data_IF_139985280276
#
_entry.id   IF_139985280276
#
_cell.length_a   1.000
_cell.length_b   1.000
_cell.length_c   1.000
_cell.angle_alpha   90.00
_cell.angle_beta   90.00
_cell.angle_gamma   90.00
#
_symmetry.space_group_name_H-M   'P 1'
#
loop_
_entity.id
_entity.type
_entity.pdbx_description
1 polymer ?
#
# COMPACT_ATOMS: atom_id res chain seq x y z
N UNK A 1 37.99 3.42 1.96
CA UNK A 1 37.23 2.64 2.41
C UNK A 1 36.86 1.57 3.94
N UNK A 2 38.28 1.82 4.55
CA UNK A 2 37.63 1.86 6.18
C UNK A 2 35.47 1.73 6.69
N UNK A 3 35.29 2.89 6.19
CA UNK A 3 34.45 3.50 6.70
C UNK A 3 33.52 2.83 6.19
N UNK A 4 33.27 2.48 4.72
CA UNK A 4 32.25 1.95 4.10
C UNK A 4 32.36 0.24 4.61
N UNK A 5 32.61 -0.46 4.81
CA UNK A 5 32.77 -1.56 5.62
C UNK A 5 32.01 -1.69 7.14
N UNK A 6 32.77 -1.21 7.59
CA UNK A 6 31.98 -0.83 8.82
C UNK A 6 30.91 -0.23 8.86
N UNK A 7 30.31 0.79 8.45
CA UNK A 7 29.03 1.40 8.06
C UNK A 7 27.94 -0.26 7.45
N UNK A 8 28.54 -1.12 6.23
CA UNK A 8 28.04 -1.79 5.87
C UNK A 8 27.66 -3.01 7.14
N UNK A 9 28.78 -3.63 8.05
CA UNK A 9 28.67 -4.36 9.06
C UNK A 9 27.69 -3.88 9.98
N UNK A 10 27.36 -2.66 10.21
CA UNK A 10 27.06 -1.74 11.28
C UNK A 10 25.10 -1.90 10.55
N UNK A 11 24.90 -1.81 9.72
CA UNK A 11 23.51 -2.19 8.62
C UNK A 11 23.11 -3.76 8.76
N UNK A 12 24.54 -4.48 8.55
CA UNK A 12 24.00 -5.92 8.63
C UNK A 12 23.78 -5.99 10.32
N UNK A 13 24.61 -6.25 10.68
CA UNK A 13 24.16 -6.39 12.42
C UNK A 13 22.70 -5.40 12.77
N UNK A 14 22.41 -4.37 12.08
CA UNK A 14 21.13 -3.71 12.46
C UNK A 14 19.70 -4.80 12.13
N UNK A 15 20.19 -5.99 11.27
CA UNK A 15 19.40 -6.56 9.89
C UNK A 15 18.95 -5.48 8.91
N UNK A 16 19.53 -4.69 8.61
CA UNK A 16 18.86 -3.62 7.59
C UNK A 16 19.04 -4.88 6.25
N UNK A 17 18.19 -4.83 5.58
CA UNK A 17 18.10 -5.40 4.15
C UNK A 17 18.60 -4.62 3.38
N UNK A 18 19.06 -5.35 2.19
CA UNK A 18 19.56 -4.03 0.77
C UNK A 18 18.85 -4.69 -0.71
N UNK A 19 18.50 -4.02 -1.75
CA UNK A 19 17.55 -4.00 -2.46
C UNK A 19 18.24 -5.39 -2.87
N UNK A 20 19.74 -5.85 -3.40
CA UNK A 20 19.90 -6.85 -4.13
C UNK A 20 19.38 -8.05 -2.91
N UNK A 21 19.84 -8.18 -1.69
CA UNK A 21 19.44 -9.47 -0.80
C UNK A 21 17.99 -9.47 -1.14
N UNK A 22 17.04 -8.64 -0.89
CA UNK A 22 15.79 -8.35 -0.96
C UNK A 22 15.37 -9.09 -2.68
N UNK A 23 15.60 -8.93 -3.64
CA UNK A 23 15.65 -9.58 -4.89
C UNK A 23 16.10 -10.93 -4.93
N UNK A 24 17.22 -11.47 -4.56
CA UNK A 24 17.93 -12.84 -4.76
C UNK A 24 17.41 -13.88 -3.81
N UNK A 25 17.14 -13.10 -2.41
CA UNK A 25 16.88 -13.99 -1.62
C UNK A 25 15.10 -14.40 -0.76
N UNK A 26 14.66 -13.40 -1.37
CA UNK A 26 12.97 -13.29 -1.13
C UNK A 26 12.20 -12.85 -2.59
N UNK A 27 12.31 -12.14 -3.26
CA UNK A 27 11.70 -11.89 -4.51
C UNK A 27 11.77 -13.11 -5.51
N UNK A 28 12.97 -13.60 -5.82
CA UNK A 28 13.39 -14.26 -6.88
C UNK A 28 12.76 -15.68 -6.01
N UNK A 29 13.30 -16.12 -5.27
CA UNK A 29 13.18 -17.15 -4.50
C UNK A 29 11.50 -17.39 -4.19
N UNK A 30 10.70 -16.84 -3.64
CA UNK A 30 8.98 -16.98 -3.08
C UNK A 30 7.91 -16.44 -4.12
N UNK A 31 8.14 -15.84 -5.44
CA UNK A 31 7.95 -14.71 -6.16
C UNK A 31 7.83 -15.37 -7.66
N UNK A 32 6.85 -16.60 -8.30
CA UNK A 32 6.88 -17.34 -9.17
C UNK A 32 6.55 -16.27 -10.03
N UNK A 33 7.57 -16.04 -11.59
CA UNK A 33 7.47 -14.69 -12.49
C UNK A 33 6.08 -14.72 -12.94
N UNK A 34 5.38 -16.11 -13.61
CA UNK A 34 4.11 -16.09 -14.25
C UNK A 34 2.64 -15.66 -13.17
N UNK A 35 3.20 -15.63 -11.86
CA UNK A 35 1.68 -14.71 -11.08
C UNK A 35 2.48 -13.30 -11.56
N UNK A 36 2.74 -12.48 -11.37
CA UNK A 36 3.42 -11.07 -11.58
C UNK A 36 2.11 -10.56 -11.71
N UNK A 37 1.85 -11.02 -13.38
CA UNK A 37 0.56 -9.99 -13.45
C UNK A 37 -0.56 -9.73 -12.97
N UNK A 38 -0.66 -10.75 -12.00
CA UNK A 38 -2.14 -10.88 -10.65
C UNK A 38 -2.16 -9.32 -10.23
N UNK A 39 -0.57 -9.13 -9.55
CA UNK A 39 -0.47 -8.00 -8.74
C UNK A 39 0.44 -6.57 -9.75
N UNK A 40 0.45 -6.70 -10.73
CA UNK A 40 0.55 -5.30 -11.52
C UNK A 40 -0.30 -4.98 -12.12
N UNK A 41 -1.38 -5.47 -12.28
CA UNK A 41 -2.42 -5.46 -12.98
C UNK A 41 -3.33 -5.24 -11.64
N UNK A 42 -4.27 -3.96 -11.36
CA UNK A 42 -5.11 -3.66 -10.25
C UNK A 42 -6.56 -4.44 -10.84
N UNK A 43 -6.76 -4.14 -11.70
CA UNK A 43 -8.28 -5.16 -12.60
C UNK A 43 -7.81 -6.40 -12.07
N UNK A 44 -7.16 -7.22 -12.25
CA UNK A 44 -6.78 -8.59 -12.42
C UNK A 44 -7.15 -8.71 -10.39
N UNK A 45 -6.08 -8.13 -9.28
CA UNK A 45 -5.86 -7.89 -8.02
C UNK A 45 -6.98 -8.13 -7.38
N UNK A 46 -8.25 -7.05 -7.84
CA UNK A 46 -9.55 -6.85 -7.53
C UNK A 46 -10.29 -7.90 -8.00
N UNK A 47 -10.55 -8.05 -9.16
CA UNK A 47 -11.46 -9.54 -9.51
C UNK A 47 -11.68 -10.57 -8.55
N UNK A 48 -10.05 -10.92 -8.39
CA UNK A 48 -9.42 -12.03 -7.17
C UNK A 48 -10.17 -12.01 -5.50
N UNK A 49 -9.50 -10.55 -5.71
CA UNK A 49 -9.96 -10.15 -4.18
C UNK A 49 -11.58 -10.09 -3.77
N UNK A 50 -12.48 -9.55 -4.99
CA UNK A 50 -14.05 -9.45 -5.04
C UNK A 50 -14.52 -11.28 -4.64
N UNK A 51 -14.11 -11.88 -5.81
CA UNK A 51 -13.88 -13.40 -5.28
C UNK A 51 -13.77 -14.14 -4.20
N UNK A 52 -12.96 -13.64 -3.62
CA UNK A 52 -12.30 -14.01 -2.43
C UNK A 52 -13.23 -13.61 -0.95
N UNK A 53 -14.28 -12.64 -1.12
CA UNK A 53 -14.92 -11.94 -0.26
C UNK A 53 -13.94 -11.02 0.16
N UNK A 54 -12.84 -10.45 -0.64
CA UNK A 54 -11.96 -9.46 0.16
C UNK A 54 -12.57 -8.05 0.28
N UNK A 55 -12.51 -7.32 1.18
CA UNK A 55 -12.90 -5.50 0.73
C UNK A 55 -11.74 -4.63 -0.08
N UNK A 56 -12.33 -4.10 -1.01
CA UNK A 56 -11.63 -3.55 -2.06
C UNK A 56 -12.96 -2.17 -2.35
N UNK A 57 -12.15 -0.96 -2.86
CA UNK A 57 -13.34 -0.24 -3.41
C UNK A 57 -13.89 -0.52 -4.56
N UNK A 58 -14.88 -0.12 -4.42
CA UNK A 58 -16.01 -0.92 -5.67
C UNK A 58 -15.68 -0.27 -6.86
N UNK A 59 -15.82 -1.53 -7.58
CA UNK A 59 -15.33 -0.89 -9.02
C UNK A 59 -16.78 -0.91 -10.01
N UNK A 60 -16.30 0.45 -10.74
CA UNK A 60 -17.74 0.81 -11.27
C UNK A 60 -17.58 0.76 -12.68
N UNK A 61 -16.22 0.76 -13.23
CA UNK A 61 -16.59 -0.09 -14.70
C UNK A 61 -14.69 0.22 -15.26
N UNK A 62 -14.61 -0.56 -16.30
CA UNK A 62 -13.22 -0.64 -16.89
C UNK A 62 -13.13 -0.10 -18.43
N UNK A 63 -12.31 0.24 -19.00
CA UNK A 63 -12.35 1.17 -20.00
C UNK A 63 -11.18 0.66 -20.81
N UNK A 64 -11.34 -0.34 -21.52
CA UNK A 64 -10.19 -1.11 -22.21
C UNK A 64 -9.86 -0.77 -23.53
N UNK A 65 -10.76 0.02 -24.09
CA UNK A 65 -10.35 0.97 -25.58
C UNK A 65 -11.11 1.77 -25.67
N UNK A 66 -10.90 3.01 -26.98
CA UNK A 66 -11.10 4.40 -27.43
C UNK A 66 -12.40 4.19 -27.40
N UNK A 67 -12.82 3.22 -28.13
CA UNK A 67 -14.19 3.00 -28.15
C UNK A 67 -14.86 2.94 -27.33
N UNK A 68 -14.43 2.16 -25.85
CA UNK A 68 -15.08 2.21 -24.70
C UNK A 68 -15.73 3.50 -24.07
N UNK A 69 -14.58 4.33 -24.15
CA UNK A 69 -15.21 6.17 -24.25
C UNK A 69 -16.21 6.62 -23.97
N UNK A 70 -16.96 5.76 -25.02
CA UNK A 70 -18.43 5.98 -25.57
C UNK A 70 -19.07 5.77 -23.88
N UNK A 71 -19.10 5.13 -23.13
CA UNK A 71 -19.70 4.00 -22.11
C UNK A 71 -19.15 5.31 -20.91
N UNK A 72 -17.63 5.67 -20.80
CA UNK A 72 -17.65 6.45 -19.40
C UNK A 72 -18.95 7.61 -18.89
N UNK A 73 -19.89 8.08 -19.54
CA UNK A 73 -20.99 8.77 -19.14
C UNK A 73 -22.47 7.66 -18.03
N UNK A 74 -22.03 6.12 -18.73
CA UNK A 74 -22.91 5.12 -18.02
C UNK A 74 -22.09 4.80 -16.75
N UNK A 75 -20.89 4.76 -17.02
CA UNK A 75 -20.24 3.88 -15.74
C UNK A 75 -20.11 5.35 -14.81
N UNK A 76 -19.91 6.42 -14.90
CA UNK A 76 -20.33 7.48 -14.04
C UNK A 76 -21.54 7.37 -13.22
N UNK A 77 -22.35 7.44 -14.19
CA UNK A 77 -23.67 7.55 -14.35
C UNK A 77 -24.13 8.81 -13.13
N UNK A 78 -24.60 8.88 -11.66
CA UNK A 78 -25.39 10.10 -11.34
C UNK A 78 -24.34 10.41 -10.33
N UNK A 79 -23.03 9.73 -10.01
CA UNK A 79 -22.16 9.92 -8.82
C UNK A 79 -21.12 11.34 -9.03
N UNK A 80 -21.55 11.58 -7.81
CA UNK A 80 -20.52 12.81 -7.97
C UNK A 80 -19.30 13.24 -7.30
N UNK A 81 -18.39 11.69 -7.30
CA UNK A 81 -17.53 11.06 -6.59
C UNK A 81 -16.88 9.96 -6.76
N UNK A 82 -15.80 10.03 -7.74
CA UNK A 82 -15.12 8.93 -8.22
C UNK A 82 -13.53 8.90 -8.38
N UNK A 83 -12.60 7.45 -8.66
CA UNK A 83 -11.37 7.66 -8.94
C UNK A 83 -11.22 7.36 -10.58
N UNK A 84 -10.39 7.60 -11.21
CA UNK A 84 -10.03 6.81 -12.31
C UNK A 84 -8.02 6.84 -12.14
N UNK A 85 -8.16 5.37 -12.73
CA UNK A 85 -6.98 5.33 -12.72
C UNK A 85 -6.13 4.00 -13.72
N UNK A 86 -4.91 4.00 -14.12
CA UNK A 86 -4.24 3.21 -14.89
C UNK A 86 -4.25 1.84 -14.17
N UNK A 87 -4.59 0.72 -14.89
CA UNK A 87 -4.57 -0.38 -14.17
C UNK A 87 -3.30 -0.74 -13.51
N UNK A 88 -1.94 -0.68 -14.80
CA UNK A 88 -0.83 -0.33 -14.63
C UNK A 88 0.16 0.08 -14.39
N UNK A 89 -0.45 1.28 -13.52
CA UNK A 89 0.31 2.93 -13.69
C UNK A 89 1.37 2.40 -12.32
N UNK A 90 2.16 3.24 -12.28
CA UNK A 90 3.07 3.41 -10.64
C UNK A 90 3.58 4.48 -10.55
N UNK A 91 3.13 4.81 -8.78
CA UNK A 91 3.71 6.11 -8.21
C UNK A 91 2.92 7.34 -8.03
N UNK A 92 1.47 6.85 -8.40
CA UNK A 92 0.26 7.21 -8.44
C UNK A 92 0.20 8.48 -9.69
N UNK A 93 0.77 8.06 -11.04
CA UNK A 93 0.93 8.89 -11.70
C UNK A 93 -0.39 8.55 -13.20
N UNK A 94 -1.24 9.27 -13.55
CA UNK A 94 -2.39 9.49 -14.20
C UNK A 94 -3.30 8.87 -13.61
N UNK A 95 -3.63 9.08 -11.81
CA UNK A 95 -5.05 9.13 -11.09
C UNK A 95 -5.62 10.52 -11.15
N UNK A 96 -6.82 10.74 -11.69
CA UNK A 96 -7.68 11.33 -11.78
C UNK A 96 -8.80 11.17 -10.49
N UNK A 97 -9.06 12.25 -9.19
CA UNK A 97 -9.51 12.20 -8.36
C UNK A 97 -10.30 13.11 -8.65
N UNK A 98 -11.67 12.58 -8.66
CA UNK A 98 -13.10 13.43 -8.71
C UNK A 98 -13.39 13.47 -6.79
N UNK A 99 -13.84 14.77 -6.50
CA UNK A 99 -14.74 15.01 -5.07
C UNK A 99 -15.85 15.61 -5.57
N UNK A 100 -16.39 16.13 -6.20
CA UNK A 100 -17.57 16.56 -6.52
C UNK A 100 -18.66 16.88 -7.74
N UNK A 101 -19.54 17.33 -8.41
CA UNK A 101 -20.16 17.81 -9.15
C UNK A 101 -20.61 18.73 -9.41
N UNK A 102 -20.26 19.76 -10.18
CA UNK A 102 -21.17 21.16 -10.27
C UNK A 102 -21.33 21.88 -11.66
N UNK A 103 -22.76 22.02 -11.65
CA UNK A 103 -23.50 22.39 -13.12
C UNK A 103 -23.03 21.62 -14.48
N UNK A 104 -22.78 20.11 -14.23
CA UNK A 104 -22.21 19.27 -15.01
C UNK A 104 -21.01 19.53 -15.32
N UNK A 105 -20.07 19.86 -14.69
CA UNK A 105 -18.98 19.74 -14.36
C UNK A 105 -18.48 19.11 -13.32
N UNK A 106 -17.14 18.22 -13.22
CA UNK A 106 -16.26 17.76 -12.26
C UNK A 106 -15.83 18.52 -11.55
N UNK A 107 -15.47 18.45 -10.33
CA UNK A 107 -14.19 19.37 -9.25
C UNK A 107 -13.34 18.50 -9.13
N UNK A 108 -11.99 18.61 -9.36
CA UNK A 108 -11.16 17.78 -8.22
C UNK A 108 -10.71 18.00 -7.01
N UNK A 109 -10.05 16.88 -6.54
CA UNK A 109 -9.12 17.39 -5.04
C UNK A 109 -8.71 18.57 -5.10
N UNK A 110 -8.32 19.33 -5.88
CA UNK A 110 -7.39 20.34 -5.93
C UNK A 110 -8.09 21.65 -5.85
N UNK A 111 -9.70 21.41 -6.10
CA UNK A 111 -10.35 22.48 -6.30
C UNK A 111 -10.68 22.47 -8.24
N UNK A 112 -9.74 22.32 -8.84
CA UNK A 112 -9.67 22.45 -10.68
C UNK A 112 -11.28 22.00 -10.74
N UNK A 113 -11.45 22.58 -11.98
CA UNK A 113 -13.05 22.13 -12.20
C UNK A 113 -12.63 21.95 -14.21
N UNK A 114 -13.48 20.77 -14.34
CA UNK A 114 -12.61 19.99 -15.42
C UNK A 114 -14.68 19.81 -16.00
N UNK A 115 -14.61 19.59 -17.29
CA UNK A 115 -15.62 19.13 -18.29
C UNK A 115 -15.23 17.46 -18.52
N UNK A 116 -16.32 17.11 -19.21
CA UNK A 116 -16.18 15.65 -19.52
C UNK A 116 -15.37 15.03 -20.36
N UNK A 117 -15.43 15.97 -21.45
CA UNK A 117 -14.37 15.58 -22.72
C UNK A 117 -12.55 15.62 -21.84
N UNK A 118 -12.39 16.63 -20.72
CA UNK A 118 -10.92 16.53 -20.41
C UNK A 118 -11.08 15.25 -19.53
N UNK A 119 -11.88 14.29 -19.19
CA UNK A 119 -12.06 13.30 -18.37
C UNK A 119 -12.03 12.35 -19.09
N UNK A 120 -12.43 12.71 -20.56
CA UNK A 120 -12.39 11.24 -21.51
C UNK A 120 -10.93 11.41 -22.42
N UNK A 121 -10.02 12.87 -22.14
CA UNK A 121 -8.71 13.30 -23.14
C UNK A 121 -7.73 12.16 -21.95
N UNK A 122 -8.35 12.28 -20.07
CA UNK A 122 -7.48 11.62 -19.68
C UNK A 122 -7.56 10.24 -19.65
N UNK A 123 -8.51 9.84 -19.69
CA UNK A 123 -8.80 7.88 -19.99
C UNK A 123 -8.21 7.82 -21.57
N UNK A 124 -8.29 8.78 -22.34
CA UNK A 124 -6.96 8.06 -23.82
C UNK A 124 -5.52 7.92 -23.47
N UNK A 125 -5.46 8.96 -22.55
CA UNK A 125 -3.90 8.81 -22.07
C UNK A 125 -3.64 7.79 -21.14
N UNK A 126 -4.73 7.10 -20.30
CA UNK A 126 -4.15 5.83 -19.96
C UNK A 126 -4.38 5.30 -20.61
N UNK A 127 -4.92 4.81 -21.67
CA UNK A 127 -5.01 3.68 -23.26
C UNK A 127 -3.89 4.00 -23.52
N UNK A 128 -3.60 5.06 -24.25
CA UNK A 128 -2.26 4.71 -25.10
C UNK A 128 -0.72 4.67 -23.98
N UNK A 129 -0.87 4.10 -22.82
CA UNK A 129 -0.01 3.85 -22.26
C UNK A 129 1.14 5.29 -21.03
N UNK A 130 0.82 6.32 -21.23
CA UNK A 130 1.61 7.14 -20.84
C UNK A 130 1.71 7.23 -19.59
N UNK A 131 0.71 6.29 -18.52
CA UNK A 131 1.57 6.51 -17.48
C UNK A 131 1.81 5.10 -16.72
N UNK A 132 1.94 4.21 -17.65
CA UNK A 132 2.15 2.72 -17.73
C UNK A 132 3.61 2.25 -17.81
N UNK A 133 3.97 1.53 -17.01
CA UNK A 133 5.93 1.32 -16.79
C UNK A 133 6.01 0.24 -18.20
N UNK A 134 6.82 1.24 -19.00
CA UNK A 134 6.90 0.56 -20.31
C UNK A 134 6.30 1.09 -21.99
N UNK A 135 5.26 2.49 -21.55
CA UNK A 135 4.01 2.59 -22.49
C UNK A 135 3.61 1.80 -23.26
N UNK A 136 3.18 0.81 -22.92
CA UNK A 136 2.33 -0.11 -23.11
C UNK A 136 0.91 0.28 -23.13
N UNK A 137 0.21 -0.16 -24.04
CA UNK A 137 -0.97 0.42 -24.00
C UNK A 137 -1.78 -0.62 -22.72
N UNK A 138 -2.52 0.54 -21.81
CA UNK A 138 -3.29 0.02 -20.57
C UNK A 138 -5.14 -0.31 -20.55
N UNK A 139 -5.55 -0.43 -19.58
CA UNK A 139 -6.70 -0.11 -19.38
C UNK A 139 -7.09 1.10 -17.69
N UNK A 140 -8.56 1.68 -18.25
CA UNK A 140 -8.80 2.91 -16.86
C UNK A 140 -9.81 2.35 -16.33
N UNK A 141 -9.59 2.44 -14.65
CA UNK A 141 -10.07 1.82 -13.85
C UNK A 141 -11.40 2.97 -13.26
N UNK A 142 -11.85 2.54 -13.13
CA UNK A 142 -13.25 3.32 -12.75
C UNK A 142 -13.74 2.84 -12.18
N UNK A 143 -13.04 3.68 -10.19
CA UNK A 143 -13.85 3.03 -9.06
C UNK A 143 -14.00 3.93 -7.83
N UNK A 144 -14.92 3.46 -6.82
CA UNK A 144 -15.13 4.11 -5.56
C UNK A 144 -13.91 5.18 -5.46
N UNK A 145 -14.05 6.26 -4.88
CA UNK A 145 -13.56 7.07 -4.26
C UNK A 145 -13.25 6.97 -2.27
N UNK A 146 -12.43 6.37 -1.96
CA UNK A 146 -12.03 6.00 -1.05
C UNK A 146 -12.57 7.47 0.10
N UNK A 147 -13.17 7.33 0.95
CA UNK A 147 -13.18 8.04 2.35
C UNK A 147 -12.10 8.08 3.31
N UNK A 148 -11.07 8.65 3.92
CA UNK A 148 -10.45 8.19 5.01
C UNK A 148 -11.03 8.32 6.27
N UNK A 149 -11.09 7.87 7.35
CA UNK A 149 -11.25 7.75 8.37
C UNK A 149 -11.02 8.87 9.09
N UNK A 150 -11.91 9.28 10.43
CA UNK A 150 -11.81 10.79 11.11
C UNK A 150 -10.26 10.72 11.77
N UNK A 151 -9.75 9.83 12.29
CA UNK A 151 -8.34 10.19 12.75
C UNK A 151 -7.15 10.41 12.10
N UNK A 152 -7.17 10.10 10.79
CA UNK A 152 -6.26 10.66 9.61
C UNK A 152 -6.53 12.22 9.29
N UNK A 153 -7.59 13.22 9.50
CA UNK A 153 -7.31 14.31 9.70
C UNK A 153 -6.45 15.21 10.39
N UNK A 154 -6.46 14.68 11.22
CA UNK A 154 -5.25 14.97 12.36
C UNK A 154 -4.29 14.98 11.76
N UNK A 155 -3.78 14.14 11.01
CA UNK A 155 -1.83 13.73 10.53
C UNK A 155 -1.64 13.46 9.33
N UNK A 156 -2.99 14.04 8.10
CA UNK A 156 -2.86 14.29 7.12
C UNK A 156 -2.78 15.51 6.15
N UNK A 157 -1.82 15.41 5.16
CA UNK A 157 -2.52 16.64 4.63
C UNK A 157 -2.87 16.56 2.80
N UNK A 158 -4.38 16.67 3.47
CA UNK A 158 -5.17 16.18 1.89
C UNK A 158 -4.66 14.61 1.56
N UNK A 159 -5.45 14.42 0.22
CA UNK A 159 -5.90 12.62 0.13
C UNK A 159 -5.85 11.97 1.02
N UNK A 160 -5.56 10.28 0.57
CA UNK A 160 -6.04 9.25 1.56
C UNK A 160 -4.29 8.74 1.76
N UNK A 161 -4.16 8.63 3.18
CA UNK A 161 -3.41 7.87 3.72
C UNK A 161 -3.77 6.53 3.88
N UNK A 162 -2.46 5.49 3.40
CA UNK A 162 -1.86 4.35 3.29
C UNK A 162 -1.05 3.25 4.32
N UNK A 163 -1.47 2.20 4.27
CA UNK A 163 -1.01 1.17 5.64
C UNK A 163 -0.74 0.13 4.31
N UNK A 164 0.93 0.39 4.45
CA UNK A 164 2.07 -0.60 3.77
C UNK A 164 2.06 -1.72 5.12
N UNK A 165 2.03 -2.86 4.58
CA UNK A 165 2.45 -4.30 4.83
C UNK A 165 3.34 -5.22 4.39
N UNK A 166 5.09 -5.41 4.62
CA UNK A 166 5.14 -6.62 3.78
C UNK A 166 5.17 -7.66 4.17
N UNK A 167 4.54 -8.97 3.58
CA UNK A 167 4.08 -10.11 3.61
C UNK A 167 5.02 -11.09 3.28
N UNK A 168 5.83 -11.93 4.08
CA UNK A 168 6.46 -13.19 3.42
C UNK A 168 5.90 -14.24 3.61
N UNK A 169 5.79 -14.82 2.72
CA UNK A 169 4.41 -16.50 2.56
C UNK A 169 3.30 -16.45 3.94
N UNK A 170 2.55 -15.48 3.69
CA UNK A 170 1.26 -15.40 4.25
C UNK A 170 1.65 -14.75 6.22
N UNK A 171 3.54 -14.41 5.93
CA UNK A 171 2.86 -13.32 7.38
C UNK A 171 3.83 -12.23 7.02
N UNK A 172 2.55 -11.15 7.81
CA UNK A 172 2.79 -9.75 8.18
C UNK A 172 4.27 -9.45 8.73
N UNK A 173 5.17 -9.39 8.48
CA UNK A 173 6.63 -8.91 8.85
C UNK A 173 6.86 -7.53 8.95
N UNK A 174 6.55 -6.40 8.49
CA UNK A 174 6.45 -5.53 8.83
C UNK A 174 5.57 -4.50 8.39
N UNK A 175 5.10 -3.25 8.81
CA UNK A 175 4.06 -2.58 8.63
C UNK A 175 4.73 -0.73 8.52
N UNK A 176 3.95 0.03 8.41
CA UNK A 176 4.49 1.45 8.43
C UNK A 176 2.77 2.21 7.46
N UNK A 177 2.90 3.18 8.17
CA UNK A 177 2.06 4.16 7.86
C UNK A 177 2.33 5.13 6.99
N UNK A 178 1.88 5.37 5.53
CA UNK A 178 2.32 6.76 4.54
C UNK A 178 1.09 7.41 4.69
N UNK A 179 1.65 9.06 5.25
CA UNK A 179 0.95 10.35 5.44
C UNK A 179 1.43 11.18 4.33
N UNK A 180 0.57 11.57 3.63
CA UNK A 180 0.25 12.63 2.40
C UNK A 180 0.92 13.74 3.34
N UNK A 181 1.47 14.72 2.53
CA UNK A 181 2.27 16.12 2.54
C UNK A 181 1.55 16.82 1.26
N UNK A 182 1.83 18.20 2.02
CA UNK A 182 1.77 19.27 0.64
C UNK A 182 2.46 19.05 -0.55
N UNK A 183 4.17 19.09 -0.07
CA UNK A 183 4.90 18.43 -0.53
C UNK A 183 4.95 17.36 -1.66
N UNK A 184 4.08 16.56 -1.25
CA UNK A 184 3.87 15.25 -2.02
C UNK A 184 2.41 15.38 -2.81
N UNK A 185 1.73 16.74 -3.03
CA UNK A 185 0.44 16.73 -3.43
C UNK A 185 -0.39 16.27 -2.91
N UNK A 186 -0.64 15.71 -1.98
CA UNK A 186 -1.54 14.84 -1.31
C UNK A 186 -1.41 13.69 -1.20
N UNK A 187 -0.14 12.60 -2.17
CA UNK A 187 -0.12 11.67 -2.57
C UNK A 187 0.90 10.51 -1.22
N UNK A 188 0.50 9.79 -1.20
CA UNK A 188 0.86 9.01 -0.50
C UNK A 188 2.47 8.29 -0.73
N UNK A 189 3.46 8.96 -1.23
CA UNK A 189 4.58 8.42 -2.01
C UNK A 189 6.07 9.06 -1.48
N UNK A 190 6.79 8.24 -0.72
CA UNK A 190 8.18 9.05 0.34
C UNK A 190 8.95 9.01 -0.97
N UNK A 191 9.16 8.97 -1.90
CA UNK A 191 9.58 9.42 -3.16
C UNK A 191 9.48 11.17 -3.57
N UNK A 192 7.87 11.15 -3.15
CA UNK A 192 7.69 12.33 -3.89
C UNK A 192 7.32 13.42 -2.56
N UNK A 193 7.72 13.01 -0.72
CA UNK A 193 7.48 14.00 -0.12
C UNK A 193 6.83 13.53 1.20
N UNK A 194 5.79 12.41 0.95
CA UNK A 194 5.25 11.98 2.26
C UNK A 194 6.46 11.17 3.21
N UNK A 195 5.65 11.15 4.67
CA UNK A 195 6.22 10.50 5.45
C UNK A 195 5.59 9.36 5.48
N UNK A 196 6.65 8.55 6.17
CA UNK A 196 6.64 6.96 6.45
C UNK A 196 6.71 7.00 8.03
N UNK A 197 5.63 6.55 8.73
CA UNK A 197 5.33 6.19 10.03
C UNK A 197 5.49 4.59 10.21
N UNK A 198 6.67 4.31 11.56
CA UNK A 198 6.33 2.34 11.68
C UNK A 198 5.42 2.28 12.44
N UNK A 199 4.36 1.12 11.74
CA UNK A 199 3.76 0.63 12.56
C UNK A 199 3.79 -0.71 13.47
N UNK A 200 3.56 -0.57 15.06
CA UNK A 200 3.61 -1.69 15.52
C UNK A 200 2.58 -3.09 15.09
N UNK A 201 3.20 -4.20 15.11
CA UNK A 201 2.77 -5.79 14.12
C UNK A 201 1.30 -6.14 15.31
N UNK A 202 1.97 -5.52 16.98
CA UNK A 202 0.89 -6.35 17.85
C UNK A 202 -0.18 -5.47 18.01
N UNK A 203 -0.24 -4.29 18.16
CA UNK A 203 -0.90 -3.02 18.78
C UNK A 203 -1.36 -2.38 17.75
N UNK A 204 -1.05 -1.93 16.46
CA UNK A 204 -1.15 -1.10 15.63
C UNK A 204 -0.96 0.43 16.00
N UNK A 205 -0.31 0.75 16.91
CA UNK A 205 0.36 1.84 17.44
C UNK A 205 1.29 2.30 16.41
N UNK A 206 1.19 3.74 16.31
CA UNK A 206 2.28 4.21 15.38
C UNK A 206 3.43 4.57 16.24
N UNK A 207 4.59 4.29 15.20
CA UNK A 207 6.12 5.02 16.03
C UNK A 207 6.83 5.86 15.43
N UNK A 208 8.00 6.34 15.30
CA UNK A 208 8.44 7.34 15.32
C UNK A 208 7.84 7.10 13.33
N UNK A 209 8.10 8.74 12.81
CA UNK A 209 7.64 9.13 11.73
C UNK A 209 9.31 9.15 11.28
N UNK A 210 9.55 9.23 9.93
CA UNK A 210 10.62 9.80 8.89
C UNK A 210 9.94 10.24 7.50
N UNK A 211 10.82 11.34 7.37
CA UNK A 211 10.42 12.58 6.26
C UNK A 211 11.92 12.78 5.53
N UNK A 212 11.83 12.54 3.96
CA UNK A 212 13.21 12.79 3.34
C UNK A 212 14.19 11.97 4.22
N UNK A 213 14.57 10.88 4.73
CA UNK A 213 15.53 10.15 5.45
C UNK A 213 15.75 11.10 6.93
N UNK A 214 14.74 11.70 7.60
CA UNK A 214 15.25 12.49 9.07
C UNK A 214 14.20 11.81 9.89
N UNK A 215 14.16 11.57 11.03
CA UNK A 215 13.71 11.49 11.98
C UNK A 215 12.62 12.32 12.40
N UNK A 216 11.47 12.22 12.27
CA UNK A 216 10.08 13.29 12.58
C UNK A 216 9.72 12.46 14.05
N UNK A 217 8.74 13.23 14.54
CA UNK A 217 7.57 13.33 15.69
C UNK A 217 6.39 13.97 15.18
N UNK A 218 6.63 15.07 14.37
CA UNK A 218 5.07 15.89 13.85
C UNK A 218 5.19 15.95 12.55
N UNK A 219 4.31 15.85 12.08
CA UNK A 219 3.79 16.38 10.45
C UNK A 219 4.20 17.38 10.48
N UNK A 220 5.27 17.81 9.18
CA UNK A 220 5.32 19.02 8.88
C UNK A 220 4.35 20.18 8.47
N UNK A 221 3.25 19.88 8.10
CA UNK A 221 1.81 20.21 7.50
C UNK A 221 0.99 20.88 8.55
N UNK A 222 0.84 19.48 9.13
CA UNK A 222 -0.05 19.83 10.48
C UNK A 222 0.13 20.32 11.94
N UNK A 223 1.30 20.18 11.87
CA UNK A 223 2.56 20.16 13.15
C UNK A 223 1.89 18.97 14.48
N UNK A 224 0.73 18.32 14.02
CA UNK A 224 0.43 17.05 15.26
C UNK A 224 1.16 15.66 15.36
N UNK A 225 1.74 15.48 16.08
CA UNK A 225 2.40 14.18 16.66
C UNK A 225 1.77 12.77 15.89
N UNK A 226 2.69 12.41 14.69
CA UNK A 226 2.55 11.33 14.12
C UNK A 226 2.87 9.88 14.82
N UNK A 227 3.72 9.96 15.99
CA UNK A 227 4.21 9.28 16.55
C UNK A 227 2.88 8.51 17.37
N UNK A 228 2.67 7.28 18.72
CA UNK A 228 1.69 6.94 19.71
C UNK A 228 -0.56 7.08 19.16
N UNK A 229 -0.32 7.55 17.80
CA UNK A 229 -1.76 6.71 17.22
C UNK A 229 -2.17 5.74 17.03
N UNK A 230 -2.64 5.41 17.74
CA UNK A 230 -3.45 4.13 17.31
C UNK A 230 -4.12 3.57 16.16
N UNK A 231 -3.75 3.09 15.63
CA UNK A 231 -4.99 2.51 14.55
C UNK A 231 -5.94 1.46 14.09
N UNK A 232 -7.16 2.08 14.06
CA UNK A 232 -8.54 1.45 14.40
C UNK A 232 -8.49 0.41 13.55
N UNK A 233 -8.95 -0.91 14.27
CA UNK A 233 -9.46 -2.21 13.40
C UNK A 233 -7.99 -2.74 13.11
N UNK A 234 -7.06 -2.73 13.92
CA UNK A 234 -5.62 -3.04 13.35
C UNK A 234 -5.51 -4.68 13.07
N UNK A 235 -6.28 -5.55 14.29
CA UNK A 235 -6.45 -7.14 13.84
C UNK A 235 -6.66 -7.36 12.23
N UNK A 236 -7.82 -6.70 11.99
CA UNK A 236 -8.10 -6.69 10.35
C UNK A 236 -7.87 -6.08 9.05
N UNK A 237 -7.23 -5.26 9.77
CA UNK A 237 -5.52 -5.33 8.88
C UNK A 237 -4.69 -5.76 8.83
N UNK A 238 -4.31 -6.80 9.72
CA UNK A 238 -2.85 -7.62 9.34
C UNK A 238 -3.52 -8.94 9.03
N UNK A 239 -4.53 -9.56 9.51
CA UNK A 239 -5.74 -10.87 8.77
C UNK A 239 -5.93 -10.69 7.35
N UNK A 240 -6.49 -9.12 6.75
CA UNK A 240 -6.33 -8.99 5.41
C UNK A 240 -4.82 -9.03 4.69
N UNK A 241 -3.43 -8.55 5.15
CA UNK A 241 -3.04 -8.92 4.58
C UNK A 241 -2.32 -9.61 4.92
N UNK A 242 -2.41 -10.71 6.18
CA UNK A 242 -2.16 -12.02 5.64
C UNK A 242 -2.54 -13.31 4.43
N UNK A 243 -4.12 -12.65 4.43
CA UNK A 243 -5.09 -13.63 3.46
C UNK A 243 -4.43 -13.14 1.65
N UNK A 244 -3.70 -11.60 1.57
CA UNK A 244 -3.44 -11.45 0.47
C UNK A 244 -2.03 -12.25 -0.04
N UNK A 245 -1.59 -13.51 0.70
CA UNK A 245 -0.58 -14.72 0.16
C UNK A 245 -1.19 -15.82 -0.79
N UNK A 246 -2.47 -15.76 -0.40
CA UNK A 246 -3.30 -16.73 -0.98
C UNK A 246 -3.77 -16.58 -2.23
N UNK A 247 -4.08 -15.19 -2.18
CA UNK A 247 -5.02 -14.03 -2.96
C UNK A 247 -3.94 -14.06 -4.54
N UNK A 248 -3.21 -14.12 -4.15
CA UNK A 248 -1.85 -13.64 -5.17
C UNK A 248 -1.17 -15.10 -5.59
N UNK A 249 -0.57 -15.89 -4.52
CA UNK A 249 0.27 -16.99 -4.41
C UNK A 249 1.66 -16.59 -4.47
N UNK A 250 2.08 -15.27 -4.58
CA UNK A 250 3.38 -14.60 -4.27
C UNK A 250 3.70 -14.62 -2.77
N UNK A 251 5.09 -15.20 -2.53
CA UNK A 251 5.58 -15.38 -1.39
C UNK A 251 6.22 -14.53 -0.52
N UNK A 252 6.67 -13.21 -1.28
CA UNK A 252 6.76 -11.51 -0.54
C UNK A 252 6.71 -10.48 -1.48
N UNK A 253 5.28 -10.19 -0.76
CA UNK A 253 4.59 -9.10 -1.35
C UNK A 253 4.32 -7.83 -0.35
N UNK A 254 4.09 -6.64 -0.84
CA UNK A 254 3.32 -5.54 -0.28
C UNK A 254 2.17 -5.62 -0.45
N UNK A 255 1.57 -5.22 0.16
CA UNK A 255 -0.05 -4.95 0.77
C UNK A 255 -0.09 -3.54 1.05
N UNK A 256 -0.67 -2.34 -0.37
CA UNK A 256 -1.09 -1.67 0.26
C UNK A 256 -2.43 -1.07 0.56
N UNK A 257 -3.10 -0.71 1.81
CA UNK A 257 -4.37 -0.98 2.26
C UNK A 257 -4.70 0.64 2.57
N UNK A 258 -5.90 0.88 3.15
CA UNK A 258 -6.59 2.28 3.43
C UNK A 258 -7.62 2.06 4.70
N UNK A 259 -7.90 2.66 5.72
CA UNK A 259 -9.09 2.96 6.18
C UNK A 259 -10.25 3.70 5.80
N UNK A 260 -10.81 2.85 5.09
CA UNK A 260 -12.74 4.08 4.79
C UNK A 260 -13.29 4.17 5.69
N UNK A 261 -13.90 5.48 6.41
CA UNK A 261 -15.30 5.65 7.14
C UNK A 261 -15.75 4.99 7.55
N UNK A 262 -16.57 3.92 5.72
CA UNK A 262 -17.65 3.34 6.40
C UNK A 262 -17.73 1.77 6.10
N UNK A 263 -16.25 1.64 4.87
CA UNK A 263 -16.03 0.50 4.86
C UNK A 263 -15.51 -0.34 5.81
N UNK A 264 -14.50 0.45 6.38
CA UNK A 264 -13.09 0.02 7.11
C UNK A 264 -11.83 -0.67 5.93
N UNK A 265 -10.77 -1.36 6.69
CA UNK A 265 -10.00 -1.36 5.67
C UNK A 265 -10.14 -2.17 4.37
N UNK A 266 -9.64 -1.39 3.42
CA UNK A 266 -9.22 -1.66 1.74
C UNK A 266 -8.53 -2.01 1.31
N UNK A 267 -8.19 -3.10 0.29
CA UNK A 267 -6.86 -3.09 -0.38
C UNK A 267 -7.16 -2.24 -1.46
N UNK A 268 -5.93 -1.83 -1.52
CA UNK A 268 -5.70 -0.67 -2.84
C UNK A 268 -4.76 -0.99 -3.95
N UNK A 269 -3.99 -1.70 -3.14
CA UNK A 269 -2.88 -2.37 -4.48
C UNK A 269 -1.81 -3.83 -3.81
N UNK A 270 -1.39 -4.51 -4.44
CA UNK A 270 -0.40 -5.72 -4.36
C UNK A 270 0.97 -5.14 -5.51
N UNK A 271 1.63 -5.46 -4.42
CA UNK A 271 3.51 -5.03 -4.98
C UNK A 271 4.44 -6.48 -5.00
N UNK A 272 4.26 -7.06 -6.04
CA UNK A 272 5.55 -8.27 -6.19
C UNK A 272 6.82 -7.59 -5.86
N UNK A 273 7.39 -6.49 -5.75
CA UNK A 273 8.47 -5.98 -5.49
C UNK A 273 8.54 -4.78 -4.18
N UNK A 274 7.83 -4.87 -3.09
CA UNK A 274 7.60 -3.45 -2.11
C UNK A 274 8.85 -2.66 -2.22
N UNK A 275 9.20 -1.57 -1.86
CA UNK A 275 10.62 -1.02 -1.40
C UNK A 275 10.99 -1.13 -0.07
N UNK A 276 11.92 -1.08 0.21
CA UNK A 276 12.67 -1.06 1.85
C UNK A 276 12.69 0.16 2.58
N UNK A 277 11.88 0.88 2.53
CA UNK A 277 12.32 2.49 2.95
C UNK A 277 11.16 2.22 4.02
N UNK A 278 10.43 0.98 4.32
CA UNK A 278 9.64 0.50 5.65
C UNK A 278 10.31 0.22 6.94
N UNK A 279 11.62 0.18 6.31
CA UNK A 279 12.93 -0.67 8.04
C UNK A 279 13.29 0.88 8.26
N UNK A 280 13.28 2.13 7.55
CA UNK A 280 13.85 3.41 7.64
C UNK A 280 12.66 3.76 9.34
N UNK A 281 11.33 4.00 8.13
CA UNK A 281 10.12 4.07 9.56
C UNK A 281 9.73 3.47 10.62
N UNK A 282 9.98 2.36 10.47
CA UNK A 282 10.34 1.16 11.98
C UNK A 282 12.08 1.17 12.39
N UNK A 283 13.11 2.34 12.20
CA UNK A 283 14.18 2.11 12.55
C UNK A 283 14.54 0.75 12.87
N UNK A 284 14.13 -0.25 12.14
CA UNK A 284 14.52 -1.95 12.35
C UNK A 284 14.57 -2.26 10.70
N UNK A 285 15.54 -3.54 11.10
CA UNK A 285 16.15 -4.88 10.00
C UNK A 285 14.81 -5.50 9.29
N UNK A 286 14.43 -5.50 8.24
CA UNK A 286 13.78 -7.15 7.47
C UNK A 286 14.72 -8.35 8.01
N UNK A 287 15.86 -8.27 7.44
CA UNK A 287 16.56 -9.35 7.48
C UNK A 287 16.40 -10.51 9.01
N UNK A 288 16.38 -9.76 9.99
CA UNK A 288 16.09 -10.66 11.06
C UNK A 288 14.57 -11.19 11.46
N UNK A 289 13.63 -10.26 10.99
CA UNK A 289 12.28 -11.08 10.64
C UNK A 289 12.16 -11.97 9.35
N UNK A 290 12.89 -11.82 8.87
CA UNK A 290 12.29 -12.62 7.65
C UNK A 290 12.89 -14.26 8.44
N UNK A 291 14.26 -13.95 8.43
CA UNK A 291 14.90 -15.03 8.84
C UNK A 291 14.17 -16.03 10.21
N UNK A 292 13.65 -15.18 10.91
CA UNK A 292 12.56 -15.86 12.17
C UNK A 292 11.60 -16.81 11.42
N UNK A 293 10.82 -15.94 10.25
CA UNK A 293 9.80 -16.67 9.61
C UNK A 293 10.07 -17.35 8.69
N UNK A 294 11.46 -17.85 8.34
CA UNK A 294 11.91 -19.12 7.79
C UNK A 294 12.06 -20.15 8.45
N UNK A 295 13.03 -19.77 9.81
CA UNK A 295 12.95 -21.01 10.82
C UNK A 295 11.67 -21.59 11.25
N UNK A 296 10.53 -20.69 11.41
CA UNK A 296 9.33 -21.21 11.56
C UNK A 296 8.56 -21.64 10.41
N UNK A 297 8.66 -21.58 9.51
CA UNK A 297 8.24 -22.11 8.30
C UNK A 297 9.13 -23.67 8.24
N UNK A 298 10.17 -23.66 8.06
CA UNK A 298 11.08 -25.22 8.42
C UNK A 298 10.70 -26.16 9.23
N UNK A 299 10.11 -25.60 10.89
CA UNK A 299 9.76 -26.18 11.68
C UNK A 299 8.19 -27.29 11.31
N UNK A 300 7.47 -26.04 10.85
CA UNK A 300 5.93 -26.46 10.63
C UNK A 300 5.52 -27.93 9.26
N UNK A 301 6.86 -27.20 8.72
CA UNK A 301 7.37 -27.96 7.28
C UNK A 301 7.75 -29.62 8.45
N UNK A 302 8.67 -29.41 9.11
CA UNK A 302 9.22 -30.93 9.74
C UNK A 302 7.96 -31.44 10.75
N UNK A 303 6.50 -30.54 10.86
CA UNK A 303 5.51 -31.20 11.88
C UNK A 303 4.41 -31.73 10.98
N UNK A 304 4.99 -31.10 9.92
CA UNK A 304 3.67 -31.73 8.74
C UNK A 304 2.41 -30.21 8.73
N UNK A 305 2.44 -29.52 9.53
CA UNK A 305 1.66 -28.42 9.99
C UNK A 305 1.45 -27.39 9.09
N UNK A 306 -0.09 -26.94 8.72
CA UNK A 306 -0.31 -25.81 8.04
C UNK A 306 -0.66 -24.58 8.87
N UNK A 307 -0.83 -23.50 8.54
CA UNK A 307 -1.22 -22.38 9.43
C UNK A 307 -1.94 -21.72 8.91
N UNK A 308 -3.36 -21.31 9.45
CA UNK A 308 -4.38 -20.25 8.95
C UNK A 308 -3.70 -18.79 8.75
N UNK A 309 -4.45 -17.78 8.12
CA UNK A 309 -4.05 -16.43 8.43
C UNK A 309 -4.15 -15.73 9.60
N UNK A 310 -4.73 -16.36 10.17
CA UNK A 310 -4.75 -15.76 11.90
C UNK A 310 -3.93 -16.21 12.78
N UNK A 311 -3.59 -17.67 12.53
CA UNK A 311 -1.77 -18.06 13.31
C UNK A 311 -1.14 -17.59 13.10
N UNK A 312 -0.84 -17.33 11.83
CA UNK A 312 0.31 -16.37 11.24
C UNK A 312 0.72 -14.81 11.36
N UNK A 313 -0.77 -14.69 11.81
CA UNK A 313 -1.13 -13.25 12.47
C UNK A 313 -0.78 -13.08 14.09
N UNK A 314 -1.00 -14.18 14.44
CA UNK A 314 -0.63 -14.37 15.37
C UNK A 314 1.02 -14.83 16.19
N UNK A 315 1.46 -15.41 15.12
CA UNK A 315 2.99 -15.39 15.52
C UNK A 315 3.80 -14.58 14.98
N UNK A 316 2.74 -13.47 13.97
CA UNK A 316 4.39 -12.20 14.37
C UNK A 316 4.22 -10.91 15.21
N UNK A 317 2.75 -11.08 15.68
CA UNK A 317 2.47 -10.54 16.66
C UNK A 317 3.32 -10.40 18.07
N UNK A 318 3.28 -11.70 18.64
CA UNK A 318 3.67 -12.29 19.58
C UNK A 318 5.15 -12.24 19.81
N UNK A 319 6.39 -12.18 18.13
CA UNK A 319 7.03 -12.33 17.37
C UNK A 319 7.75 -10.99 17.39
N UNK A 320 6.97 -10.08 16.93
CA UNK A 320 7.39 -8.73 15.90
C UNK A 320 6.74 -8.03 16.64
N UNK A 321 5.72 -7.71 18.09
CA UNK A 321 5.30 -7.32 18.69
C UNK A 321 6.26 -6.23 19.60
N UNK A 322 6.43 -4.69 19.64
CA UNK A 322 7.41 -4.03 20.39
C UNK A 322 6.11 -3.82 21.98
N UNK A 323 6.38 -4.68 22.48
CA UNK A 323 5.54 -5.06 23.67
C UNK A 323 6.05 -4.02 24.63
N UNK A 324 5.56 -2.91 25.07
CA UNK A 324 6.29 -1.90 26.04
C UNK A 324 6.14 -2.48 27.29
N UNK A 325 7.66 -2.62 28.60
CA UNK A 325 7.53 -3.13 29.47
C UNK A 325 6.04 -2.90 30.38
N UNK A 326 5.29 -3.56 30.62
CA UNK A 326 4.59 -3.49 31.45
C UNK A 326 4.82 -2.49 32.48
N UNK A 327 4.49 -1.46 32.87
CA UNK A 327 5.25 -0.17 33.84
C UNK A 327 6.13 0.68 33.25
N UNK A 328 6.05 1.41 32.47
CA UNK A 328 6.81 3.06 33.22
C UNK A 328 6.22 4.28 33.27
#
# INVERSE_FOLDING_TARGET
MFGLWKTWKALEAKGIMGINRRNADYVLKYNKRSLYPIVDDKIITKERAIKAGIHVPEMYGVISTEKDIDKLGEIIGGRSDFVIKPAQGAGGDGILVIADRFEGRYRTISGRIISHEEIEHQVSSILTGLYSLGGHRDRALIEYRVTPDQIFRSISYEGVPDIRIIVLMGYPVMAMLRLPTRQSNGKANLHQGAIGVGVDLATGLTLRGTWLNNIIRKHPDTTNAVDGVQLPNWDGFMKLAAGCYELCGLGYIGVDMVLDQDKGPLILELNARPGLNIQIANDCGLTTRAHAVEAHLEQLAAAGISETPEERVRFVQDMFGHVPPKGA
#
